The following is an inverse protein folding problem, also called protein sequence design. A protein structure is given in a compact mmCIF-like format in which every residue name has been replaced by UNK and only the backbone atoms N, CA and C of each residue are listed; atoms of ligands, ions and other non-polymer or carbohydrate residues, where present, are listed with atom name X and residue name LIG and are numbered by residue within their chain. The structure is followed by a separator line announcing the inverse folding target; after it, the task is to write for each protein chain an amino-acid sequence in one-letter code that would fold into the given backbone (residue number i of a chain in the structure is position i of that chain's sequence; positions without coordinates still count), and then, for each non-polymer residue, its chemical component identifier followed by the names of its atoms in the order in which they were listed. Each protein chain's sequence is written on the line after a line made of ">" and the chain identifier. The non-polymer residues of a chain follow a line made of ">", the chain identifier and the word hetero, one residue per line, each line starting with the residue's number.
data_IF_612789277242
#
_entry.id   IF_612789277242
#
_cell.length_a   1.000
_cell.length_b   1.000
_cell.length_c   1.000
_cell.angle_alpha   90.00
_cell.angle_beta   90.00
_cell.angle_gamma   90.00
#
_symmetry.space_group_name_H-M   'P 1'
#
loop_
_entity.id
_entity.type
_entity.pdbx_description
1 polymer ?
#
# COMPACT_ATOMS: atom_id res chain seq x y z
N UNK A 1 6.95 -8.44 5.12
CA UNK A 1 6.98 -7.73 3.92
C UNK A 1 6.57 -8.64 2.38
N UNK A 2 7.45 -9.47 2.16
CA UNK A 2 6.60 -10.64 1.00
C UNK A 2 4.93 -10.26 0.77
N UNK A 3 4.26 -10.31 1.76
CA UNK A 3 2.98 -10.26 1.51
C UNK A 3 1.94 -8.89 0.89
N UNK A 4 3.25 -8.29 1.12
CA UNK A 4 2.58 -6.61 0.93
C UNK A 4 3.36 -6.86 -0.83
N UNK A 5 4.31 -7.05 -0.55
CA UNK A 5 5.07 -7.08 -2.21
C UNK A 5 4.06 -7.33 -2.89
N UNK A 6 3.55 -8.61 -2.62
CA UNK A 6 2.67 -9.66 -3.60
C UNK A 6 1.47 -8.98 -3.96
N UNK A 7 0.57 -8.43 -3.07
CA UNK A 7 -0.63 -7.22 -2.68
C UNK A 7 -0.19 -6.43 -3.90
N UNK A 8 1.00 -5.55 -3.43
CA UNK A 8 1.17 -4.21 -4.13
C UNK A 8 1.35 -4.86 -5.58
N UNK A 9 2.32 -5.65 -6.10
CA UNK A 9 2.42 -6.09 -7.30
C UNK A 9 1.16 -6.84 -8.32
N UNK A 10 0.13 -6.95 -7.62
CA UNK A 10 -1.47 -7.48 -8.07
C UNK A 10 -1.67 -6.24 -8.41
N UNK A 11 -1.84 -5.09 -7.15
CA UNK A 11 -2.99 -3.76 -7.68
C UNK A 11 -1.92 -2.60 -8.45
N UNK A 12 -0.98 -2.81 -8.85
CA UNK A 12 0.04 -1.64 -9.43
C UNK A 12 0.57 -2.39 -10.68
N UNK A 13 0.86 -3.77 -10.99
CA UNK A 13 1.51 -4.83 -11.72
C UNK A 13 2.33 -4.28 -12.84
N UNK A 14 3.96 -3.43 -11.43
CA UNK A 14 5.05 -3.53 -11.89
C UNK A 14 5.57 -2.75 -10.57
N UNK A 15 6.73 -3.60 -10.04
CA UNK A 15 7.77 -2.95 -9.14
C UNK A 15 7.55 -1.10 -9.09
N UNK A 16 7.70 -0.84 -9.94
CA UNK A 16 8.21 0.68 -10.02
C UNK A 16 7.09 1.35 -9.36
N UNK A 17 6.40 0.96 -10.15
CA UNK A 17 4.95 1.98 -9.45
C UNK A 17 4.56 1.57 -8.45
N UNK A 18 4.73 0.13 -7.45
CA UNK A 18 4.37 -0.35 -6.20
C UNK A 18 5.16 0.88 -5.33
N UNK A 19 6.28 0.74 -5.78
CA UNK A 19 7.78 2.05 -5.10
C UNK A 19 7.16 3.24 -4.86
N UNK A 20 6.87 3.43 -5.88
CA UNK A 20 6.43 5.02 -5.52
C UNK A 20 5.21 5.37 -4.78
N UNK A 21 4.28 4.33 -5.10
CA UNK A 21 3.16 4.73 -4.38
C UNK A 21 3.71 4.26 -2.57
N UNK A 22 4.69 3.59 -2.44
CA UNK A 22 5.29 3.53 -1.08
C UNK A 22 5.68 4.38 -0.42
N UNK A 23 6.49 5.25 -1.78
CA UNK A 23 8.03 6.39 -0.85
C UNK A 23 6.78 7.58 -1.33
N UNK A 24 5.44 7.54 -1.62
CA UNK A 24 4.69 9.04 -1.81
C UNK A 24 3.61 8.83 -0.67
N UNK A 25 3.69 10.17 -0.11
CA UNK A 25 2.52 10.22 1.21
C UNK A 25 1.32 9.97 0.85
N UNK A 26 0.86 8.98 1.83
CA UNK A 26 -0.97 8.74 0.72
C UNK A 26 -2.01 9.48 2.43
N UNK A 27 -2.73 10.18 1.66
CA UNK A 27 -4.04 11.14 2.21
C UNK A 27 -5.25 9.90 2.87
N UNK A 28 -5.14 8.54 2.65
CA UNK A 28 -5.79 8.14 3.37
C UNK A 28 -4.96 7.19 4.55
N UNK A 29 -3.68 7.51 4.37
CA UNK A 29 -3.03 6.83 5.52
C UNK A 29 -2.34 8.23 6.26
N UNK A 30 -3.36 8.96 6.33
CA UNK A 30 -3.00 10.10 7.08
C UNK A 30 -1.76 11.08 6.84
N UNK A 31 -1.72 11.18 5.49
CA UNK A 31 -0.37 12.04 4.92
C UNK A 31 0.75 11.30 5.13
N UNK A 32 1.13 9.99 5.69
CA UNK A 32 1.63 9.44 6.15
C UNK A 32 2.47 8.12 4.56
N UNK A 33 3.62 8.38 4.39
CA UNK A 33 4.63 7.11 3.56
C UNK A 33 4.07 5.98 3.76
N UNK A 34 3.18 5.10 2.63
CA UNK A 34 3.06 3.46 3.60
C UNK A 34 4.05 3.03 4.00
N UNK A 35 5.25 3.33 3.15
CA UNK A 35 6.69 2.80 3.66
C UNK A 35 7.04 2.57 4.97
N UNK A 36 6.52 3.73 6.03
CA UNK A 36 6.40 4.39 7.25
C UNK A 36 5.75 3.59 8.03
N UNK A 37 4.96 3.03 7.32
CA UNK A 37 3.97 2.25 8.13
C UNK A 37 4.30 0.69 8.52
N UNK A 38 5.32 0.04 7.30
CA UNK A 38 5.37 -1.15 7.59
C UNK A 38 6.21 -1.72 8.88
N UNK A 39 6.44 -0.51 9.92
CA UNK A 39 7.46 -1.04 10.56
C UNK A 39 6.83 -1.88 12.02
N UNK A 40 5.44 -1.77 12.00
CA UNK A 40 4.65 -2.86 12.92
C UNK A 40 3.57 -3.39 12.40
N UNK A 41 2.89 -4.40 12.88
CA UNK A 41 1.06 -5.38 12.26
C UNK A 41 0.38 -4.31 12.50
N UNK A 42 0.16 -3.34 12.90
CA UNK A 42 -0.59 -2.67 12.97
C UNK A 42 -0.66 -1.65 11.78
N UNK A 43 0.39 -0.81 11.22
CA UNK A 43 0.91 -0.08 10.32
C UNK A 43 0.58 -1.17 9.11
N UNK A 44 1.32 -2.54 9.05
CA UNK A 44 1.55 -3.15 7.84
C UNK A 44 -0.25 -3.45 7.76
N UNK A 45 -0.88 -3.89 8.22
CA UNK A 45 -2.60 -4.15 8.12
C UNK A 45 -3.36 -2.67 7.56
N UNK A 46 -2.84 -1.55 8.05
CA UNK A 46 -3.52 -1.04 7.67
C UNK A 46 -3.08 -0.39 5.83
N UNK A 47 -1.71 -0.46 5.50
CA UNK A 47 -1.07 -0.55 3.99
C UNK A 47 -1.93 -1.38 3.85
N UNK A 48 -2.22 -2.95 3.88
CA UNK A 48 -2.84 -4.02 2.75
C UNK A 48 -3.96 -3.78 3.07
N UNK A 49 -4.69 -2.97 3.72
CA UNK A 49 -6.25 -2.48 3.96
C UNK A 49 -6.18 -1.57 2.93
N UNK A 50 -5.32 -0.58 2.00
CA UNK A 50 -5.39 0.55 1.55
C UNK A 50 -5.38 -0.04 0.41
N UNK A 51 -3.95 -1.06 0.12
CA UNK A 51 -4.14 -1.86 -1.35
C UNK A 51 -5.32 -2.40 -1.35
N UNK A 52 -5.68 -3.55 -0.47
CA UNK A 52 -7.01 -3.83 -0.89
C UNK A 52 -8.03 -3.04 -1.42
N UNK A 53 -8.38 -2.02 -0.62
CA UNK A 53 -9.32 -1.08 -1.33
C UNK A 53 -9.06 -0.63 -2.69
N UNK A 54 -7.86 0.06 -2.96
CA UNK A 54 -7.68 0.02 -4.33
C UNK A 54 -7.82 -0.59 -5.81
N UNK A 55 -7.47 -2.20 -4.99
CA UNK A 55 -7.94 -2.71 -5.64
C UNK A 55 -9.29 -3.28 -6.05
N UNK A 56 -10.20 -2.74 -5.07
CA UNK A 56 -11.33 -3.90 -5.12
C UNK A 56 -12.40 -1.96 -5.34
N UNK A 57 -11.62 -1.39 -4.45
CA UNK A 57 -12.69 -0.06 -4.47
C UNK A 57 -12.96 0.97 -5.64
N UNK A 58 -12.24 1.01 -6.27
CA UNK A 58 -12.09 2.01 -7.52
C UNK A 58 -13.27 1.58 -8.04
N UNK A 59 -14.29 0.70 -7.79
CA UNK A 59 -15.48 0.56 -8.85
C UNK A 59 -16.41 1.68 -8.16
N UNK A 60 -16.15 2.16 -7.03
CA UNK A 60 -17.01 3.37 -6.23
C UNK A 60 -16.90 4.43 -6.59
#
# INVERSE_FOLDING_TARGET
>A
MAEVTNIGLEVFGDMGKFKLWLYTPNFALGNLKPIDLLRDSYGKEMVIGELTRINYGILL
#
